data_IF_423179313533
#
_entry.id   IF_423179313533
#
_cell.length_a   1.000
_cell.length_b   1.000
_cell.length_c   1.000
_cell.angle_alpha   90.00
_cell.angle_beta   90.00
_cell.angle_gamma   90.00
#
_symmetry.space_group_name_H-M   'P 1'
#
loop_
_entity.id
_entity.type
_entity.pdbx_description
1 polymer ?
#
# COMPACT_ATOMS: atom_id res chain seq x y z
N UNK A 1 -29.49 22.85 -16.35
CA UNK A 1 -28.30 23.78 -16.30
C UNK A 1 -27.37 22.56 -15.85
N UNK A 2 -26.87 21.64 -16.04
CA UNK A 2 -26.09 20.38 -16.25
C UNK A 2 -24.51 20.68 -16.22
N UNK A 3 -23.66 20.59 -14.68
CA UNK A 3 -22.19 20.71 -14.62
C UNK A 3 -21.27 21.04 -15.35
N UNK A 4 -21.43 22.40 -15.43
CA UNK A 4 -19.89 23.07 -16.25
C UNK A 4 -18.55 22.81 -14.92
N UNK A 5 -19.00 22.30 -13.73
CA UNK A 5 -18.28 22.31 -12.72
C UNK A 5 -17.16 20.99 -12.76
N UNK A 6 -17.57 20.29 -13.84
CA UNK A 6 -16.38 19.59 -14.08
C UNK A 6 -15.53 19.04 -15.16
N UNK A 7 -15.82 20.00 -16.51
CA UNK A 7 -14.57 20.37 -17.06
C UNK A 7 -13.73 21.67 -16.93
N UNK A 8 -14.21 22.56 -16.08
CA UNK A 8 -13.67 23.73 -14.91
C UNK A 8 -12.83 23.16 -14.33
N UNK A 9 -13.15 22.25 -13.72
CA UNK A 9 -12.15 21.50 -12.52
C UNK A 9 -11.03 20.93 -13.65
N UNK A 10 -11.32 20.15 -14.42
CA UNK A 10 -10.45 19.32 -15.76
C UNK A 10 -9.49 20.29 -16.31
N UNK A 11 -9.89 21.61 -16.57
CA UNK A 11 -9.00 22.50 -17.15
C UNK A 11 -8.52 23.24 -16.06
N UNK A 12 -8.80 23.21 -14.78
CA UNK A 12 -7.45 23.77 -13.94
C UNK A 12 -6.65 22.66 -13.60
N UNK A 13 -7.27 21.30 -13.24
CA UNK A 13 -6.27 20.47 -13.23
C UNK A 13 -5.24 20.10 -14.31
N UNK A 14 -5.68 20.36 -15.65
CA UNK A 14 -4.40 20.56 -17.10
C UNK A 14 -3.90 21.75 -16.65
N UNK A 15 -3.71 22.70 -15.83
CA UNK A 15 -2.82 23.77 -15.91
C UNK A 15 -2.20 23.38 -14.66
N UNK A 16 -2.72 22.76 -13.94
CA UNK A 16 -1.66 23.01 -12.59
C UNK A 16 -0.57 21.29 -13.03
N UNK A 17 -1.19 20.92 -13.79
CA UNK A 17 -0.11 19.88 -14.12
C UNK A 17 0.92 20.41 -15.46
N UNK A 18 0.44 21.29 -16.56
CA UNK A 18 1.39 21.80 -17.14
C UNK A 18 2.59 23.33 -16.61
N UNK A 19 1.97 23.58 -15.55
CA UNK A 19 2.93 24.51 -14.39
C UNK A 19 4.02 23.33 -13.97
N UNK A 20 3.44 22.48 -13.51
CA UNK A 20 4.65 21.65 -12.77
C UNK A 20 5.56 20.70 -13.58
N UNK A 21 4.98 20.44 -14.79
CA UNK A 21 6.03 19.86 -15.79
C UNK A 21 6.61 21.49 -16.55
N UNK A 22 6.62 22.23 -16.23
CA UNK A 22 7.16 23.96 -16.91
C UNK A 22 7.88 24.15 -15.76
N UNK A 23 8.10 24.07 -14.15
CA UNK A 23 8.84 24.38 -13.89
C UNK A 23 9.43 23.42 -13.40
N UNK A 24 9.25 22.11 -13.72
CA UNK A 24 10.45 21.13 -13.80
C UNK A 24 11.29 20.65 -14.53
N UNK A 25 11.15 21.03 -16.07
CA UNK A 25 11.97 21.74 -17.16
C UNK A 25 12.77 22.81 -16.82
N UNK A 26 12.45 24.19 -16.47
CA UNK A 26 13.21 24.99 -15.90
C UNK A 26 14.42 24.27 -14.90
N UNK A 27 13.92 23.62 -14.23
CA UNK A 27 14.57 23.03 -12.54
C UNK A 27 15.78 21.89 -13.14
N UNK A 28 15.73 21.10 -14.40
CA UNK A 28 16.47 20.68 -14.82
C UNK A 28 17.54 21.11 -16.01
N UNK A 29 16.55 22.02 -16.57
CA UNK A 29 17.92 23.05 -17.65
C UNK A 29 19.27 23.12 -16.86
N UNK A 30 19.02 23.84 -15.07
CA UNK A 30 19.77 24.55 -14.56
C UNK A 30 20.69 23.63 -13.75
N UNK A 31 20.37 22.30 -13.54
CA UNK A 31 20.75 21.16 -12.73
C UNK A 31 21.10 21.84 -11.43
N UNK A 32 19.88 21.73 -10.37
CA UNK A 32 20.00 22.01 -9.11
C UNK A 32 20.91 21.17 -8.08
N UNK A 33 20.83 20.18 -8.58
CA UNK A 33 21.39 18.91 -7.42
C UNK A 33 20.52 17.93 -6.77
N UNK A 34 20.52 17.97 -5.47
CA UNK A 34 19.56 16.57 -5.00
C UNK A 34 17.84 17.63 -4.77
N UNK A 35 17.90 18.26 -4.96
CA UNK A 35 16.43 18.89 -5.32
C UNK A 35 16.04 18.52 -6.84
N UNK A 36 16.53 18.88 -7.76
CA UNK A 36 15.81 18.42 -9.03
C UNK A 36 15.95 17.39 -8.98
N UNK A 37 16.74 16.19 -8.29
CA UNK A 37 16.63 14.98 -8.78
C UNK A 37 14.99 14.69 -7.61
N UNK A 38 14.77 14.70 -6.19
CA UNK A 38 13.80 14.62 -5.67
C UNK A 38 12.70 15.39 -6.81
N UNK A 39 12.37 16.25 -7.09
CA UNK A 39 11.32 16.54 -7.85
C UNK A 39 10.88 16.09 -9.80
N UNK A 40 12.12 15.45 -9.50
CA UNK A 40 12.24 14.33 -11.51
C UNK A 40 11.35 12.63 -10.69
N UNK A 41 11.86 12.75 -9.04
CA UNK A 41 11.17 11.75 -8.70
C UNK A 41 9.98 11.44 -8.15
N UNK A 42 9.61 12.61 -8.12
CA UNK A 42 8.02 13.28 -7.82
C UNK A 42 7.07 12.88 -8.80
N UNK A 43 7.64 13.34 -10.05
CA UNK A 43 6.55 13.67 -11.10
C UNK A 43 5.71 12.61 -11.91
N UNK A 44 6.59 11.76 -12.32
CA UNK A 44 6.48 10.96 -13.51
C UNK A 44 7.02 9.16 -13.24
N UNK A 45 7.48 8.75 -12.52
CA UNK A 45 7.61 7.56 -12.23
C UNK A 45 9.13 6.87 -11.62
N UNK A 46 8.27 5.85 -11.07
CA UNK A 46 9.10 4.73 -9.67
C UNK A 46 10.58 5.18 -10.31
N UNK A 47 11.87 5.18 -9.52
CA UNK A 47 13.58 5.16 -10.03
C UNK A 47 13.33 3.72 -11.38
N UNK A 48 12.59 2.65 -10.66
CA UNK A 48 13.05 1.46 -10.89
C UNK A 48 11.92 1.22 -12.65
N UNK A 49 11.31 2.13 -12.97
CA UNK A 49 11.13 2.29 -14.19
C UNK A 49 11.92 2.62 -15.16
N UNK A 50 12.58 3.65 -14.74
CA UNK A 50 13.79 4.90 -15.43
C UNK A 50 14.61 3.00 -15.53
N UNK A 51 15.05 2.63 -14.66
CA UNK A 51 16.20 1.47 -15.01
C UNK A 51 15.82 0.27 -16.12
N UNK A 52 14.39 0.30 -16.16
CA UNK A 52 14.29 -0.61 -17.17
C UNK A 52 13.57 -0.23 -18.72
N UNK A 53 13.33 1.03 -18.94
CA UNK A 53 13.60 1.81 -19.98
C UNK A 53 15.43 2.45 -20.12
N UNK A 54 16.28 2.30 -19.65
CA UNK A 54 17.62 2.31 -19.86
C UNK A 54 18.01 0.82 -20.52
N UNK A 55 17.53 0.16 -19.96
CA UNK A 55 17.74 -1.46 -20.49
C UNK A 55 17.15 -2.16 -21.34
N UNK A 56 16.30 -1.39 -22.20
CA UNK A 56 15.91 -1.57 -23.45
C UNK A 56 14.41 -2.90 -22.86
N UNK A 57 14.24 -2.66 -21.67
CA UNK A 57 13.23 -3.33 -21.01
C UNK A 57 11.94 -2.89 -21.35
N UNK A 58 10.66 -3.87 -21.61
CA UNK A 58 8.97 -3.01 -21.64
C UNK A 58 8.99 -2.61 -20.13
N UNK A 59 8.35 -1.72 -20.02
CA UNK A 59 8.16 -0.60 -18.10
C UNK A 59 7.15 -1.33 -17.82
N UNK A 60 6.02 -1.68 -19.27
CA UNK A 60 4.84 -2.25 -18.36
C UNK A 60 5.27 -4.11 -17.57
N UNK A 61 6.42 -4.18 -17.77
CA UNK A 61 6.42 -5.44 -16.95
C UNK A 61 7.02 -4.87 -15.45
N UNK A 62 7.41 -3.56 -14.95
CA UNK A 62 7.30 -3.04 -13.55
C UNK A 62 6.19 -2.84 -13.03
N UNK A 63 4.96 -2.61 -13.87
CA UNK A 63 3.66 -2.34 -13.56
C UNK A 63 3.05 -3.97 -12.85
N UNK A 64 2.91 -5.02 -14.00
CA UNK A 64 2.67 -6.45 -13.92
C UNK A 64 3.33 -6.49 -12.49
N UNK A 65 4.91 -6.75 -12.12
CA UNK A 65 5.65 -7.36 -11.41
C UNK A 65 5.32 -6.83 -9.65
N UNK A 66 4.45 -5.28 -9.98
CA UNK A 66 4.26 -4.48 -9.02
C UNK A 66 2.78 -5.33 -8.51
N UNK A 67 1.76 -5.49 -9.45
CA UNK A 67 0.62 -5.99 -9.12
C UNK A 67 1.18 -7.17 -8.50
N UNK A 68 1.59 -8.40 -9.14
CA UNK A 68 2.24 -9.56 -8.81
C UNK A 68 2.54 -9.73 -6.92
N UNK A 69 3.32 -8.76 -6.87
CA UNK A 69 4.00 -8.49 -5.62
C UNK A 69 3.03 -7.95 -4.56
N UNK A 70 2.25 -7.16 -4.89
CA UNK A 70 1.58 -6.81 -3.47
C UNK A 70 0.25 -7.78 -3.70
N UNK A 71 0.01 -8.73 -4.55
CA UNK A 71 -1.06 -9.53 -4.28
C UNK A 71 -1.04 -11.03 -3.40
N UNK A 72 0.69 -10.68 -3.62
CA UNK A 72 1.48 -12.13 -2.85
C UNK A 72 1.32 -11.52 -1.73
N UNK A 73 1.68 -10.09 -1.67
CA UNK A 73 2.33 -9.80 -0.16
C UNK A 73 0.81 -9.88 1.39
N UNK A 74 -0.15 -9.16 0.42
CA UNK A 74 -1.16 -9.55 1.13
C UNK A 74 -2.29 -11.10 1.32
N UNK A 75 -1.91 -11.86 -0.12
CA UNK A 75 -2.26 -12.99 0.49
C UNK A 75 -1.30 -13.46 1.69
N UNK A 76 -0.15 -13.57 1.81
CA UNK A 76 0.62 -13.73 3.09
C UNK A 76 0.75 -13.12 4.02
N UNK A 77 -0.04 -11.77 4.09
CA UNK A 77 -0.36 -11.22 5.56
C UNK A 77 -1.48 -11.70 5.92
N UNK A 78 -2.59 -11.71 4.89
CA UNK A 78 -3.84 -12.59 5.21
C UNK A 78 -3.76 -14.26 5.88
N UNK A 79 -2.56 -15.00 5.38
CA UNK A 79 -2.06 -15.94 5.81
C UNK A 79 -1.66 -16.08 7.06
N UNK A 80 -0.67 -15.26 7.35
CA UNK A 80 -0.02 -15.23 8.93
C UNK A 80 -1.57 -14.65 9.50
N UNK A 81 -2.09 -13.70 9.30
CA UNK A 81 -2.84 -13.06 10.29
C UNK A 81 -3.91 -14.58 10.58
N UNK A 82 -4.35 -15.27 9.70
CA UNK A 82 -5.65 -16.33 9.89
C UNK A 82 -4.59 -17.44 10.71
N UNK A 83 -3.51 -17.76 10.77
CA UNK A 83 -2.51 -18.71 11.45
C UNK A 83 -2.57 -18.23 13.02
N UNK A 84 -2.11 -16.99 12.93
CA UNK A 84 -2.39 -16.01 14.53
C UNK A 84 -3.62 -16.11 15.07
N UNK A 85 -4.87 -16.27 14.01
CA UNK A 85 -6.13 -16.56 14.96
C UNK A 85 -6.52 -17.78 15.27
N UNK A 86 -6.10 -18.59 14.44
CA UNK A 86 -5.97 -20.42 14.69
C UNK A 86 -4.67 -21.02 15.68
N UNK A 87 -4.22 -20.48 15.71
CA UNK A 87 -2.90 -20.68 17.12
C UNK A 87 -3.93 -19.63 18.31
N UNK A 88 -4.44 -18.99 18.17
CA UNK A 88 -5.21 -18.28 19.52
C UNK A 88 -6.24 -19.15 19.84
N UNK A 89 -7.60 -19.77 18.77
CA UNK A 89 -8.03 -20.52 19.39
C UNK A 89 -7.99 -21.55 19.92
N UNK A 90 -6.59 -22.51 18.78
CA UNK A 90 -6.17 -23.86 19.35
C UNK A 90 -6.13 -23.70 20.99
N UNK A 91 -5.06 -22.91 21.15
CA UNK A 91 -4.68 -22.36 22.69
C UNK A 91 -5.76 -21.77 23.88
N UNK A 92 -6.22 -21.38 23.51
CA UNK A 92 -7.26 -20.80 23.90
C UNK A 92 -8.37 -22.19 24.66
N UNK A 93 -8.64 -23.00 23.60
CA UNK A 93 -9.34 -24.07 23.91
C UNK A 93 -8.78 -24.97 24.64
N UNK A 94 -7.32 -25.60 24.60
CA UNK A 94 -6.35 -26.21 25.46
C UNK A 94 -6.24 -25.99 27.19
N UNK A 95 -6.00 -24.40 27.03
CA UNK A 95 -6.04 -23.77 28.41
C UNK A 95 -7.43 -23.62 28.85
N UNK A 96 -8.52 -23.88 28.37
CA UNK A 96 -9.55 -23.66 29.05
C UNK A 96 -10.03 -25.34 29.86
N UNK A 97 -9.74 -26.49 29.04
CA UNK A 97 -9.27 -27.25 29.55
C UNK A 97 -8.49 -27.84 30.58
N UNK A 98 -6.95 -27.13 30.30
CA UNK A 98 -6.41 -27.41 31.46
C UNK A 98 -6.60 -26.55 33.13
N UNK A 99 -6.59 -25.42 32.89
CA UNK A 99 -7.08 -24.29 33.74
C UNK A 99 -8.73 -23.89 34.10
N UNK A 100 -9.72 -24.48 34.70
CA UNK A 100 -10.79 -24.11 34.83
C UNK A 100 -11.14 -22.80 35.13
N UNK A 101 -10.20 -22.47 36.13
CA UNK A 101 -10.66 -21.56 37.09
C UNK A 101 -9.96 -19.97 36.34
N UNK A 102 -9.15 -20.04 35.19
CA UNK A 102 -9.26 -19.25 34.40
C UNK A 102 -10.08 -19.05 33.14
N UNK A 103 -11.28 -19.77 33.39
CA UNK A 103 -11.89 -19.81 31.73
C UNK A 103 -12.41 -17.99 31.33
N UNK A 104 -12.75 -17.80 32.03
CA UNK A 104 -13.27 -16.19 32.04
C UNK A 104 -12.48 -15.46 31.68
N UNK A 105 -11.43 -15.42 32.17
CA UNK A 105 -10.00 -14.48 31.45
C UNK A 105 -9.88 -14.85 30.32
N UNK A 106 -9.31 -16.02 30.24
CA UNK A 106 -9.22 -16.72 28.55
C UNK A 106 -10.37 -16.34 27.60
N UNK A 107 -11.06 -16.24 28.13
CA UNK A 107 -12.41 -15.89 27.28
C UNK A 107 -12.50 -14.52 26.90
N UNK A 108 -11.94 -13.64 28.06
CA UNK A 108 -11.98 -12.20 27.59
C UNK A 108 -10.53 -11.48 26.71
N UNK A 109 -9.70 -12.96 26.83
CA UNK A 109 -8.49 -12.48 25.55
C UNK A 109 -8.81 -12.77 24.65
N UNK A 110 -9.46 -13.57 24.00
CA UNK A 110 -9.69 -14.13 22.97
C UNK A 110 -10.55 -13.32 22.49
N UNK A 111 -11.67 -12.85 23.18
CA UNK A 111 -12.60 -11.65 22.72
C UNK A 111 -12.06 -10.31 22.45
N UNK A 112 -11.48 -9.81 22.75
CA UNK A 112 -10.15 -8.53 22.49
C UNK A 112 -9.20 -8.55 21.51
N UNK A 113 -8.87 -9.85 21.42
CA UNK A 113 -8.11 -9.96 20.07
C UNK A 113 -8.84 -10.29 18.35
N UNK A 114 -10.24 -10.21 18.66
CA UNK A 114 -10.51 -10.70 17.54
C UNK A 114 -11.32 -12.09 17.39
N UNK A 115 -11.50 -12.77 18.31
CA UNK A 115 -11.68 -14.10 18.12
C UNK A 115 -13.21 -14.34 19.14
N UNK A 116 -13.96 -15.40 18.73
CA UNK A 116 -15.05 -15.96 19.06
C UNK A 116 -14.61 -17.10 20.38
N UNK A 117 -15.31 -16.82 21.68
CA UNK A 117 -14.82 -17.46 23.08
C UNK A 117 -15.17 -19.33 22.55
N UNK A 118 -14.47 -20.10 22.93
CA UNK A 118 -15.03 -21.73 22.45
C UNK A 118 -16.57 -21.41 23.32
N UNK A 119 -17.60 -22.41 23.17
CA UNK A 119 -18.62 -22.32 23.76
C UNK A 119 -17.92 -23.56 25.08
#
# INVERSE_FOLDING_TARGET
MASTDGLDQVEEQLKAVIDNLYMLICQAHEFRGQQTTEAMTFEILPPEVIEYVERSRNPDIYTREFVELVQKLNQQLKGRSQAFADFRDILAREMTGALPDCKQDITMVVESTGGKAPA
#
